data_IF_569999235823
#
_entry.id   IF_569999235823
#
_cell.length_a   1.000
_cell.length_b   1.000
_cell.length_c   1.000
_cell.angle_alpha   90.00
_cell.angle_beta   90.00
_cell.angle_gamma   90.00
#
_symmetry.space_group_name_H-M   'P 1'
#
loop_
_entity.id
_entity.type
_entity.pdbx_description
1 polymer ?
#
# COMPACT_ATOMS: atom_id res chain seq x y z
N UNK A 1 -45.73 16.81 -10.99
CA UNK A 1 -44.18 17.15 -10.41
C UNK A 1 -43.96 17.08 -9.15
N UNK A 2 -43.54 16.84 -8.47
CA UNK A 2 -43.89 17.04 -6.79
C UNK A 2 -42.96 17.84 -6.37
N UNK A 3 -42.91 18.86 -6.39
CA UNK A 3 -42.56 20.48 -6.25
C UNK A 3 -41.75 20.33 -4.36
N UNK A 4 -42.55 19.39 -3.72
CA UNK A 4 -42.22 19.04 -2.26
C UNK A 4 -41.86 18.20 -1.91
N UNK A 5 -41.10 17.12 -2.96
CA UNK A 5 -40.14 16.08 -2.63
C UNK A 5 -38.80 16.10 -2.98
N UNK A 6 -38.59 17.06 -4.51
CA UNK A 6 -37.61 17.99 -4.52
C UNK A 6 -36.74 18.74 -3.48
N UNK A 7 -37.46 19.51 -2.89
CA UNK A 7 -37.00 20.14 -1.43
C UNK A 7 -37.01 19.59 -0.73
N UNK A 8 -37.30 18.51 -0.14
CA UNK A 8 -37.36 17.15 0.91
C UNK A 8 -35.80 16.74 0.60
N UNK A 9 -35.15 16.28 -0.40
CA UNK A 9 -34.34 15.78 -1.05
C UNK A 9 -33.18 16.46 0.01
N UNK A 10 -33.43 17.56 -1.30
CA UNK A 10 -32.12 18.72 -1.02
C UNK A 10 -31.53 19.16 0.36
N UNK A 11 -33.32 19.01 0.94
CA UNK A 11 -32.75 19.62 2.80
C UNK A 11 -31.90 17.95 3.50
N UNK A 12 -32.53 17.24 3.19
CA UNK A 12 -31.81 15.95 3.42
C UNK A 12 -30.20 15.32 3.00
N UNK A 13 -29.82 15.75 2.22
CA UNK A 13 -28.62 16.25 1.68
C UNK A 13 -27.57 17.25 1.93
N UNK A 14 -28.27 18.43 1.87
CA UNK A 14 -27.24 19.38 2.96
C UNK A 14 -26.81 18.97 4.63
N UNK A 15 -27.21 18.26 5.12
CA UNK A 15 -26.92 17.58 6.57
C UNK A 15 -25.31 17.04 6.37
N UNK A 16 -25.21 16.64 5.53
CA UNK A 16 -24.01 15.33 5.71
C UNK A 16 -22.56 16.57 5.80
N UNK A 17 -22.44 17.82 5.08
CA UNK A 17 -21.31 18.75 5.13
C UNK A 17 -21.24 19.50 6.04
N UNK A 18 -21.46 19.25 7.45
CA UNK A 18 -21.30 19.79 8.81
C UNK A 18 -20.22 19.44 9.87
N UNK A 19 -18.98 18.74 9.14
CA UNK A 19 -17.99 18.56 10.46
C UNK A 19 -16.97 19.43 9.63
N UNK A 20 -17.14 20.63 9.64
CA UNK A 20 -15.86 21.63 10.08
C UNK A 20 -16.29 22.07 10.71
N UNK A 21 -14.84 22.53 12.38
CA UNK A 21 -15.05 23.39 13.52
C UNK A 21 -15.08 22.99 15.12
N UNK A 22 -14.09 22.03 15.08
CA UNK A 22 -13.51 22.95 16.66
C UNK A 22 -12.35 22.49 16.65
N UNK A 23 -11.33 23.64 17.28
CA UNK A 23 -10.48 24.08 18.12
C UNK A 23 -8.74 24.42 17.23
N UNK A 24 -8.70 25.52 16.54
CA UNK A 24 -7.47 25.65 16.84
C UNK A 24 -6.57 25.71 17.71
N UNK A 25 -6.00 24.92 18.10
CA UNK A 25 -4.73 25.03 18.83
C UNK A 25 -3.38 25.13 18.39
N UNK A 26 -2.52 26.30 18.79
CA UNK A 26 -1.27 27.38 18.21
C UNK A 26 -0.11 26.10 17.75
N UNK A 27 0.81 26.24 16.75
CA UNK A 27 1.55 25.28 15.68
C UNK A 27 2.86 25.36 17.10
N UNK A 28 3.70 24.57 17.30
CA UNK A 28 4.78 24.10 16.96
C UNK A 28 5.42 23.66 16.21
N UNK A 29 6.21 24.12 15.54
CA UNK A 29 6.83 22.74 14.33
C UNK A 29 7.72 21.85 14.71
N UNK A 30 6.83 20.83 14.87
CA UNK A 30 7.86 19.61 15.00
C UNK A 30 8.16 18.72 13.60
N UNK A 31 10.00 19.15 13.80
CA UNK A 31 10.82 18.89 12.50
C UNK A 31 9.47 17.65 11.61
N UNK A 32 9.52 17.49 10.75
CA UNK A 32 8.81 16.13 10.04
C UNK A 32 9.72 15.23 9.64
N UNK A 33 10.24 14.73 11.04
CA UNK A 33 10.99 13.34 10.71
C UNK A 33 9.87 13.24 10.42
N UNK A 34 10.17 12.40 9.13
CA UNK A 34 8.83 11.08 8.53
C UNK A 34 9.26 9.59 9.31
N UNK A 35 8.39 9.66 10.28
CA UNK A 35 8.39 8.12 10.53
C UNK A 35 8.64 7.33 10.07
N UNK A 36 9.77 6.97 9.52
CA UNK A 36 10.22 5.21 9.00
C UNK A 36 9.06 4.68 9.81
N UNK A 37 7.87 3.91 9.32
CA UNK A 37 7.19 3.08 10.17
C UNK A 37 8.20 1.83 10.07
N UNK A 38 8.87 2.00 11.22
CA UNK A 38 9.57 0.81 11.47
C UNK A 38 8.63 -0.44 11.66
N UNK A 39 9.25 -1.08 10.17
CA UNK A 39 8.83 -2.12 9.45
C UNK A 39 8.69 -3.41 10.62
N UNK A 40 7.86 -3.41 11.70
CA UNK A 40 7.73 -4.32 12.53
C UNK A 40 7.45 -5.65 11.46
N UNK A 41 8.29 -6.82 11.97
CA UNK A 41 7.78 -8.08 11.11
C UNK A 41 6.67 -9.09 11.34
N UNK A 42 5.53 -9.24 10.23
CA UNK A 42 4.50 -9.00 10.14
C UNK A 42 4.61 -10.28 11.21
N UNK A 43 4.63 -10.63 12.54
CA UNK A 43 4.34 -11.95 13.10
C UNK A 43 2.79 -13.06 13.06
N UNK A 44 2.87 -13.73 11.57
CA UNK A 44 1.77 -14.40 11.40
C UNK A 44 1.58 -15.91 12.07
N UNK A 45 0.73 -15.96 13.31
CA UNK A 45 0.98 -16.68 14.04
C UNK A 45 -0.52 -17.88 13.60
N UNK A 46 -0.25 -18.86 14.04
CA UNK A 46 -1.37 -19.88 13.92
C UNK A 46 -1.80 -20.86 11.93
N UNK A 47 -2.56 -21.68 12.07
CA UNK A 47 -3.03 -21.90 10.59
C UNK A 47 -3.25 -21.12 9.68
N UNK A 48 -2.56 -21.24 8.82
CA UNK A 48 -3.00 -20.19 7.37
C UNK A 48 -4.44 -20.72 7.20
N UNK A 49 -5.21 -19.27 6.85
CA UNK A 49 -6.48 -19.65 6.23
C UNK A 49 -6.43 -19.53 5.25
N UNK A 50 -6.47 -20.81 3.72
CA UNK A 50 -6.18 -20.44 2.77
C UNK A 50 -7.10 -19.35 1.74
N UNK A 51 -8.37 -19.09 1.99
CA UNK A 51 -9.30 -18.35 1.61
C UNK A 51 -8.79 -16.83 1.70
N UNK A 52 -8.21 -16.11 2.83
CA UNK A 52 -7.57 -15.00 3.60
C UNK A 52 -6.26 -14.68 2.81
N UNK A 53 -5.93 -16.04 2.46
CA UNK A 53 -4.26 -15.91 2.09
C UNK A 53 -4.65 -15.22 0.47
N UNK A 54 -5.44 -16.48 0.05
CA UNK A 54 -5.76 -16.32 -1.57
C UNK A 54 -6.46 -14.41 -1.74
N UNK A 55 -7.05 -13.97 -0.70
CA UNK A 55 -7.68 -12.66 -1.16
C UNK A 55 -6.53 -11.71 -0.45
N UNK A 56 -5.75 -11.91 0.33
CA UNK A 56 -4.70 -11.20 0.57
C UNK A 56 -3.59 -10.79 -0.64
N UNK A 57 -3.38 -12.41 -1.69
CA UNK A 57 -2.44 -11.96 -2.64
C UNK A 57 -3.40 -11.63 -4.01
N UNK A 58 -4.59 -11.74 -3.95
CA UNK A 58 -4.96 -11.15 -4.93
C UNK A 58 -5.36 -9.58 -4.99
N UNK A 59 -5.22 -8.86 -4.42
CA UNK A 59 -5.24 -7.77 -3.50
C UNK A 59 -4.13 -7.14 -3.77
N UNK A 60 -3.04 -7.81 -3.39
CA UNK A 60 -1.78 -6.94 -3.40
C UNK A 60 -0.91 -7.23 -4.82
N UNK A 61 -1.11 -8.35 -5.79
CA UNK A 61 -1.64 -8.16 -6.97
C UNK A 61 -2.00 -6.95 -8.20
N UNK A 62 -3.17 -6.85 -7.80
CA UNK A 62 -4.44 -5.46 -8.19
C UNK A 62 -3.72 -4.40 -7.80
N UNK A 63 -3.06 -3.88 -6.40
CA UNK A 63 -2.12 -3.00 -6.02
C UNK A 63 -0.44 -2.81 -6.61
N UNK A 64 -0.16 -3.82 -7.00
CA UNK A 64 1.14 -3.45 -7.84
C UNK A 64 0.98 -3.47 -9.05
N UNK A 65 -0.30 -3.82 -9.73
CA UNK A 65 -0.65 -3.49 -11.39
C UNK A 65 -1.57 -1.96 -11.27
N UNK A 66 -1.92 -1.37 -10.24
CA UNK A 66 -2.38 0.02 -9.89
C UNK A 66 -1.62 0.81 -10.05
N UNK A 67 -0.35 0.21 -9.17
CA UNK A 67 0.77 1.47 -9.29
C UNK A 67 2.32 1.64 -10.23
N UNK A 68 1.67 0.44 -11.37
CA UNK A 68 2.76 0.50 -13.05
C UNK A 68 3.58 1.20 -13.19
N UNK A 69 4.21 2.05 -13.37
CA UNK A 69 5.90 2.15 -13.43
C UNK A 69 6.67 2.88 -11.70
N UNK A 70 5.72 2.35 -11.01
CA UNK A 70 6.93 2.96 -9.48
C UNK A 70 7.52 2.27 -9.19
N UNK A 71 8.62 3.09 -8.95
CA UNK A 71 9.99 2.08 -7.94
C UNK A 71 9.50 1.08 -7.11
N UNK A 72 10.30 0.30 -7.27
CA UNK A 72 9.55 -1.03 -6.57
C UNK A 72 10.04 -1.18 -5.59
N UNK A 73 10.94 -0.25 -4.78
CA UNK A 73 10.92 0.07 -3.08
C UNK A 73 9.77 0.55 -2.56
N UNK A 74 8.99 1.62 -3.27
CA UNK A 74 7.99 2.29 -3.02
C UNK A 74 6.95 1.60 -3.22
N UNK A 75 6.83 1.04 -3.75
CA UNK A 75 5.58 -0.73 -3.75
C UNK A 75 5.74 -1.30 -2.99
N UNK A 76 6.61 -1.85 -2.14
CA UNK A 76 7.03 -2.95 -1.06
C UNK A 76 6.99 -2.40 -0.10
N UNK A 77 7.11 -1.02 0.40
CA UNK A 77 6.99 -0.35 1.57
C UNK A 77 5.25 -0.39 1.82
N UNK A 78 4.26 0.30 0.49
CA UNK A 78 3.21 0.48 0.87
C UNK A 78 2.70 -0.82 0.58
N UNK A 79 2.39 -1.99 0.26
CA UNK A 79 2.56 -3.62 0.23
C UNK A 79 2.77 -3.61 1.82
N UNK A 80 3.81 -3.47 2.44
CA UNK A 80 3.92 -3.31 4.37
C UNK A 80 3.21 -2.63 4.54
N UNK A 81 3.00 -1.50 4.24
CA UNK A 81 2.21 -0.82 5.37
C UNK A 81 0.67 -0.61 5.24
N UNK A 82 0.44 -1.86 4.14
CA UNK A 82 -0.57 -2.23 4.18
C UNK A 82 -1.71 -3.50 4.69
N UNK A 83 -0.37 -3.93 4.95
CA UNK A 83 -0.51 -5.50 5.84
C UNK A 83 -0.28 -5.19 7.01
N UNK A 84 0.02 -4.15 7.39
CA UNK A 84 0.04 -3.73 9.15
C UNK A 84 -2.25 -4.19 9.59
N UNK A 85 -1.67 -4.01 10.96
CA UNK A 85 -3.41 -4.25 11.19
C UNK A 85 -4.38 -5.28 10.50
N UNK A 86 -3.68 -5.68 9.05
CA UNK A 86 -4.85 -7.06 8.90
C UNK A 86 -4.58 -8.63 9.52
N UNK A 87 -5.63 -8.87 9.44
CA UNK A 87 -5.12 -10.43 10.12
C UNK A 87 -4.48 -11.23 9.50
N UNK A 88 -3.34 -11.96 10.28
CA UNK A 88 -2.26 -12.74 9.97
C UNK A 88 -2.11 -13.74 8.72
N UNK A 89 -3.30 -14.52 8.27
CA UNK A 89 -3.58 -15.24 7.01
C UNK A 89 -3.56 -14.42 5.64
N UNK A 90 -4.28 -12.81 5.99
CA UNK A 90 -4.24 -11.83 4.66
C UNK A 90 -2.88 -11.91 4.46
N UNK A 91 -2.16 -11.09 5.76
CA UNK A 91 -0.69 -10.31 5.86
C UNK A 91 0.15 -11.27 5.04
N UNK A 92 0.02 -12.53 5.25
CA UNK A 92 1.13 -13.43 4.64
C UNK A 92 0.71 -13.71 3.27
N UNK A 93 -0.34 -13.46 2.57
CA UNK A 93 -0.59 -13.37 1.50
C UNK A 93 -0.74 -12.15 0.59
N UNK A 94 -0.02 -10.98 1.25
CA UNK A 94 0.80 -10.25 0.63
C UNK A 94 2.35 -9.81 0.46
N UNK A 95 2.27 -10.82 1.93
CA UNK A 95 4.13 -11.03 2.31
C UNK A 95 4.58 -11.70 0.97
N UNK A 96 3.30 -12.89 0.63
CA UNK A 96 3.83 -13.63 -0.89
C UNK A 96 4.49 -13.16 -2.12
N UNK A 97 3.56 -11.80 -2.10
CA UNK A 97 3.93 -11.12 -3.54
C UNK A 97 4.90 -9.91 -2.88
N UNK A 98 4.69 -9.84 -2.09
CA UNK A 98 6.64 -9.07 -1.39
C UNK A 98 7.83 -10.01 -1.82
N UNK A 99 7.62 -10.82 -1.39
CA UNK A 99 9.04 -12.14 -1.83
C UNK A 99 9.08 -12.21 -3.17
N UNK A 100 7.74 -12.05 -3.73
CA UNK A 100 8.29 -12.40 -5.35
C UNK A 100 8.72 -11.40 -6.08
N UNK A 101 8.16 -9.95 -5.61
CA UNK A 101 8.92 -8.63 -6.40
C UNK A 101 10.64 -8.82 -5.75
N UNK A 102 11.33 -8.92 -4.58
CA UNK A 102 12.29 -8.59 -4.03
C UNK A 102 13.16 -9.88 -4.77
N UNK A 103 12.81 -11.16 -4.94
CA UNK A 103 13.66 -11.50 -6.17
C UNK A 103 13.77 -11.15 -7.36
N UNK A 104 12.71 -10.70 -7.93
CA UNK A 104 12.51 -10.01 -9.24
C UNK A 104 13.86 -8.78 -9.56
N UNK A 105 14.01 -7.82 -8.33
CA UNK A 105 14.56 -7.16 -8.45
C UNK A 105 15.92 -7.35 -8.56
N UNK A 106 15.97 -8.74 -7.38
CA UNK A 106 17.82 -9.36 -7.26
C UNK A 106 18.13 -10.04 -8.87
N UNK A 107 17.25 -10.05 -9.57
CA UNK A 107 17.28 -11.02 -10.82
C UNK A 107 17.74 -10.01 -11.79
N UNK A 108 17.09 -8.94 -12.08
CA UNK A 108 17.47 -8.06 -12.92
C UNK A 108 18.99 -6.81 -12.53
N UNK A 109 18.86 -6.66 -11.16
CA UNK A 109 20.35 -6.64 -10.64
C UNK A 109 21.39 -7.54 -11.49
N UNK A 110 21.50 -8.40 -11.26
CA UNK A 110 22.68 -9.37 -12.02
C UNK A 110 22.35 -9.19 -13.06
N UNK A 111 21.34 -9.65 -13.85
CA UNK A 111 21.88 -9.26 -15.36
C UNK A 111 22.07 -8.06 -16.32
N UNK A 112 21.76 -6.81 -14.82
CA UNK A 112 22.67 -5.70 -15.51
C UNK A 112 23.94 -5.45 -14.99
N UNK A 113 24.54 -6.21 -13.89
CA UNK A 113 25.87 -6.52 -14.10
C UNK A 113 26.81 -7.20 -14.84
N UNK A 114 25.82 -7.96 -15.54
CA UNK A 114 26.71 -9.16 -16.40
C UNK A 114 26.79 -8.43 -17.46
N UNK A 115 25.82 -7.31 -17.78
CA UNK A 115 25.98 -6.74 -19.29
C UNK A 115 26.67 -5.72 -18.89
N UNK A 116 27.12 -5.13 -17.79
CA UNK A 116 28.20 -4.15 -17.97
C UNK A 116 29.50 -4.69 -17.70
N UNK A 117 29.84 -5.83 -17.11
CA UNK A 117 30.98 -6.66 -17.01
C UNK A 117 31.39 -6.77 -18.67
N UNK A 118 30.16 -6.97 -19.35
CA UNK A 118 30.62 -7.60 -21.08
C UNK A 118 31.11 -6.71 -22.01
N UNK A 119 30.69 -5.26 -21.89
CA UNK A 119 30.68 -4.10 -22.84
C UNK A 119 32.18 -3.69 -21.99
N UNK A 120 32.98 -3.68 -21.45
CA UNK A 120 34.35 -3.04 -21.34
C UNK A 120 35.28 -4.29 -21.46
N UNK A 121 34.71 -5.92 -22.35
CA UNK A 121 35.93 -6.18 -23.49
C UNK A 121 35.44 -6.36 -25.11
N UNK A 122 36.09 -5.01 -24.94
CA UNK A 122 36.59 -4.75 -26.25
C UNK A 122 38.07 -4.69 -26.44
N UNK A 123 39.05 -5.36 -27.11
CA UNK A 123 40.32 -5.48 -27.27
C UNK A 123 40.13 -4.41 -28.77
#
# INVERSE_FOLDING_TARGET
MNIIATMALRRALGRRSSVQSRAAARVAPAETESPRPAIEPLVITGPINRYMFLQGRDWAIDMVGSLGAAPIDLVIERLIGAATGRPGSYAAGIESVVAVLESAAVTDQRENQNRASQVGRKE
#
